data_IF_801702541604
#
_entry.id   IF_801702541604
#
_cell.length_a   1.000
_cell.length_b   1.000
_cell.length_c   1.000
_cell.angle_alpha   90.00
_cell.angle_beta   90.00
_cell.angle_gamma   90.00
#
_symmetry.space_group_name_H-M   'P 1'
#
loop_
_entity.id
_entity.type
_entity.pdbx_description
1 polymer ?
#
# COMPACT_ATOMS: atom_id res chain seq x y z
N UNK A 1 3.91 11.90 -20.23
CA UNK A 1 2.18 12.55 -19.64
C UNK A 1 1.38 11.10 -20.30
N UNK A 2 1.42 11.20 -21.11
CA UNK A 2 0.56 9.81 -22.12
C UNK A 2 0.82 8.63 -21.33
N UNK A 3 2.11 8.02 -21.21
CA UNK A 3 2.55 7.15 -20.75
C UNK A 3 2.33 6.84 -19.39
N UNK A 4 1.72 7.83 -18.51
CA UNK A 4 0.94 7.39 -17.17
C UNK A 4 -0.16 6.94 -16.79
N UNK A 5 -0.96 7.96 -17.90
CA UNK A 5 -2.32 7.18 -18.14
C UNK A 5 -3.38 6.10 -18.21
N UNK A 6 -2.31 5.30 -18.76
CA UNK A 6 -2.70 3.79 -19.28
C UNK A 6 -2.35 3.30 -18.62
N UNK A 7 -1.43 3.24 -17.06
CA UNK A 7 -1.04 2.40 -15.90
C UNK A 7 -2.63 2.01 -15.48
N UNK A 8 -2.25 0.59 -15.35
CA UNK A 8 -3.70 -0.27 -14.35
C UNK A 8 -3.72 0.50 -13.29
N UNK A 9 -4.62 1.08 -12.26
CA UNK A 9 -4.55 1.42 -11.42
C UNK A 9 -4.99 0.45 -9.85
N UNK A 10 -4.26 0.34 -9.04
CA UNK A 10 -4.49 -0.75 -8.01
C UNK A 10 -4.74 0.27 -6.88
N UNK A 11 -5.62 0.16 -6.06
CA UNK A 11 -6.13 0.89 -4.69
C UNK A 11 -5.75 0.42 -3.29
N UNK A 12 -5.57 -1.33 -3.27
CA UNK A 12 -5.05 -1.97 -1.63
C UNK A 12 -4.25 -3.03 -2.02
N UNK A 13 -3.91 -4.06 -1.46
CA UNK A 13 -3.31 -4.72 -1.04
C UNK A 13 -3.81 -5.67 -1.91
N UNK A 14 -5.26 -6.50 -2.03
CA UNK A 14 -5.61 -7.50 -2.38
C UNK A 14 -5.74 -6.96 -3.93
N UNK A 15 -5.95 -6.21 -4.64
CA UNK A 15 -5.94 -5.84 -5.83
C UNK A 15 -4.55 -6.23 -6.48
N UNK A 16 -2.89 -5.49 -5.28
CA UNK A 16 -2.02 -5.46 -6.23
C UNK A 16 -1.75 -7.76 -5.87
N UNK A 17 -1.70 -8.08 -4.86
CA UNK A 17 -1.96 -9.62 -4.45
C UNK A 17 -2.54 -10.45 -5.82
N UNK A 18 -3.77 -10.17 -6.03
CA UNK A 18 -4.48 -10.61 -7.29
C UNK A 18 -3.47 -10.37 -8.76
N UNK A 19 -3.38 -9.31 -9.09
CA UNK A 19 -2.47 -8.95 -9.91
C UNK A 19 -0.87 -9.77 -9.61
N UNK A 20 -0.62 -9.92 -8.63
CA UNK A 20 0.69 -10.34 -8.86
C UNK A 20 0.38 -11.81 -9.34
N UNK A 21 -0.57 -12.28 -8.85
CA UNK A 21 -0.75 -13.93 -9.23
C UNK A 21 -1.00 -14.27 -10.63
N UNK A 22 -1.37 -13.09 -11.63
CA UNK A 22 -1.65 -13.19 -13.02
C UNK A 22 -0.37 -13.03 -13.50
N UNK A 23 0.78 -11.78 -12.80
CA UNK A 23 1.83 -11.83 -13.39
C UNK A 23 3.38 -11.97 -12.96
N UNK A 24 3.18 -12.78 -12.09
CA UNK A 24 4.64 -13.35 -11.20
C UNK A 24 5.64 -13.97 -12.45
N UNK A 25 5.39 -14.40 -13.67
CA UNK A 25 6.38 -14.67 -14.88
C UNK A 25 7.15 -14.02 -15.08
N UNK A 26 6.07 -12.45 -15.43
CA UNK A 26 7.06 -11.58 -16.27
C UNK A 26 8.36 -10.51 -15.10
N UNK A 27 7.73 -11.26 -13.64
CA UNK A 27 8.84 -10.57 -12.78
C UNK A 27 9.67 -11.62 -12.39
N UNK A 28 10.02 -12.22 -13.14
CA UNK A 28 10.98 -13.94 -13.50
C UNK A 28 10.75 -15.37 -11.90
N UNK A 29 9.57 -15.15 -12.06
CA UNK A 29 8.69 -16.21 -11.05
C UNK A 29 8.72 -17.52 -12.05
N UNK A 30 8.69 -18.42 -11.64
CA UNK A 30 8.28 -19.96 -12.15
C UNK A 30 7.06 -20.30 -11.86
N UNK A 31 6.71 -20.47 -10.41
CA UNK A 31 5.53 -20.82 -10.29
C UNK A 31 5.03 -20.36 -8.86
N UNK A 32 4.26 -20.27 -8.01
CA UNK A 32 3.68 -19.94 -6.96
C UNK A 32 3.81 -21.56 -6.25
N UNK A 33 4.52 -21.49 -5.39
CA UNK A 33 4.40 -22.46 -4.35
C UNK A 33 2.95 -22.59 -3.44
N UNK A 34 3.06 -21.13 -2.09
CA UNK A 34 2.16 -21.16 -1.66
C UNK A 34 1.29 -19.51 -1.49
N UNK A 35 0.34 -19.42 -1.82
CA UNK A 35 -0.25 -18.11 -2.17
C UNK A 35 -0.82 -17.83 -0.71
N UNK A 36 -0.19 -16.91 0.75
CA UNK A 36 -0.98 -16.84 1.58
C UNK A 36 -1.08 -15.26 2.47
N UNK A 37 -1.56 -14.93 1.60
CA UNK A 37 -1.99 -12.75 1.81
C UNK A 37 -2.18 -12.68 3.22
N UNK A 38 -2.27 -13.79 3.88
CA UNK A 38 -2.84 -13.54 5.55
C UNK A 38 -1.87 -13.41 6.65
N UNK A 39 -0.68 -14.10 6.09
CA UNK A 39 0.78 -13.83 6.83
C UNK A 39 1.93 -13.42 5.88
N UNK A 40 2.67 -13.10 6.82
CA UNK A 40 4.20 -12.84 6.19
C UNK A 40 5.06 -14.14 6.33
N UNK A 41 5.43 -14.39 5.02
CA UNK A 41 5.73 -13.92 4.24
C UNK A 41 4.02 -14.22 2.71
N UNK A 42 3.84 -13.24 2.13
CA UNK A 42 2.66 -13.54 1.15
C UNK A 42 2.25 -14.79 0.53
N UNK A 43 3.77 -14.93 0.01
CA UNK A 43 4.13 -15.86 -1.09
C UNK A 43 5.35 -16.27 -0.78
N UNK A 44 4.94 -17.70 -1.11
CA UNK A 44 6.61 -18.63 -1.48
C UNK A 44 6.43 -19.13 -3.24
N UNK A 45 7.69 -18.63 -3.56
CA UNK A 45 7.76 -18.54 -4.96
C UNK A 45 8.98 -19.55 -5.86
N UNK A 46 8.47 -19.97 -6.61
CA UNK A 46 9.61 -21.06 -6.80
C UNK A 46 10.85 -19.58 -8.16
N UNK A 47 11.66 -18.84 -8.27
CA UNK A 47 12.85 -19.15 -8.72
C UNK A 47 13.95 -18.96 -9.19
N UNK A 48 14.76 -19.63 -10.49
CA UNK A 48 15.61 -20.27 -10.86
C UNK A 48 16.08 -21.43 -9.82
N UNK A 49 15.28 -22.23 -9.58
CA UNK A 49 15.06 -23.83 -8.90
C UNK A 49 14.80 -23.93 -7.62
N UNK A 50 15.24 -22.42 -6.97
CA UNK A 50 14.48 -22.28 -5.33
C UNK A 50 13.89 -21.63 -5.03
N UNK A 51 13.15 -22.29 -3.65
CA UNK A 51 11.80 -21.04 -3.33
C UNK A 51 12.35 -19.63 -2.41
N UNK A 52 11.62 -18.88 -2.55
CA UNK A 52 12.29 -17.48 -2.56
C UNK A 52 10.96 -16.92 -1.94
N UNK A 53 10.84 -16.55 -0.68
CA UNK A 53 9.69 -15.89 0.92
C UNK A 53 9.52 -14.68 -0.11
N UNK A 54 8.32 -14.43 -0.65
CA UNK A 54 8.09 -12.60 -1.21
C UNK A 54 6.85 -12.47 -0.51
N UNK A 55 7.14 -11.10 0.25
CA UNK A 55 5.84 -10.26 0.41
C UNK A 55 6.16 -9.38 0.03
N UNK A 56 4.46 -8.81 -0.53
CA UNK A 56 4.24 -7.54 -1.27
C UNK A 56 3.42 -6.44 -0.78
N UNK A 57 4.29 -5.45 -1.03
CA UNK A 57 3.76 -3.81 -0.14
C UNK A 57 3.23 -3.03 -1.23
N UNK A 58 1.70 -2.46 -1.05
CA UNK A 58 1.82 -1.50 -1.84
C UNK A 58 2.86 0.00 -2.14
N UNK A 59 3.31 0.22 -0.34
CA UNK A 59 4.47 1.32 -0.45
C UNK A 59 5.50 0.34 0.09
N UNK A 60 7.01 0.51 0.26
CA UNK A 60 7.87 -0.18 0.62
C UNK A 60 8.02 -0.06 2.01
N UNK A 61 7.67 1.41 2.34
CA UNK A 61 7.76 1.61 3.90
C UNK A 61 7.01 0.57 4.83
N UNK A 62 5.55 0.72 4.16
CA UNK A 62 4.60 -0.27 4.76
C UNK A 62 4.75 -1.85 5.61
N UNK A 63 6.25 -2.15 4.89
CA UNK A 63 6.89 -3.15 5.80
C UNK A 63 7.46 -2.97 7.00
N UNK A 64 7.54 -1.78 7.22
CA UNK A 64 8.03 -1.00 8.54
C UNK A 64 6.79 -1.13 9.65
N UNK A 65 5.95 -0.77 8.91
CA UNK A 65 4.60 -0.41 9.78
C UNK A 65 3.77 -1.68 10.41
N UNK A 66 4.18 -2.38 9.38
CA UNK A 66 3.70 -3.61 9.47
C UNK A 66 4.42 -4.50 10.37
N UNK A 67 5.51 -3.93 10.97
CA UNK A 67 6.64 -4.83 12.07
C UNK A 67 6.74 -6.03 11.31
N UNK A 68 6.92 -6.94 10.02
CA UNK A 68 6.93 -7.65 9.60
C UNK A 68 8.38 -7.91 10.21
N UNK A 69 9.14 -9.56 10.22
CA UNK A 69 10.21 -9.86 10.31
C UNK A 69 11.03 -9.85 9.08
N UNK A 70 12.14 -9.20 8.89
CA UNK A 70 12.73 -9.08 7.39
C UNK A 70 13.37 -10.52 6.96
N UNK A 71 13.97 -11.27 8.43
CA UNK A 71 14.49 -12.46 8.19
C UNK A 71 13.69 -13.38 7.88
N UNK A 72 12.34 -13.30 7.33
CA UNK A 72 11.77 -14.42 7.18
C UNK A 72 11.60 -14.08 5.29
N UNK A 73 11.98 -13.11 4.84
CA UNK A 73 11.53 -12.23 3.62
C UNK A 73 12.66 -12.46 2.72
N UNK A 74 12.73 -12.94 1.51
CA UNK A 74 13.96 -12.84 0.95
C UNK A 74 13.20 -11.86 -0.40
N UNK A 75 12.68 -11.26 -0.74
CA UNK A 75 12.41 -10.60 -1.71
C UNK A 75 11.02 -9.54 -1.52
N UNK A 76 11.00 -8.38 -1.10
CA UNK A 76 9.68 -7.15 -1.38
C UNK A 76 9.31 -7.35 -2.93
N UNK A 77 8.07 -7.15 -2.78
CA UNK A 77 7.48 -6.43 -4.50
C UNK A 77 6.87 -5.43 -4.05
N UNK A 78 7.13 -3.90 -4.47
CA UNK A 78 6.00 -2.89 -4.37
C UNK A 78 5.62 -1.93 -5.59
N UNK A 79 4.57 -1.15 -5.25
CA UNK A 79 4.47 -0.22 -6.66
C UNK A 79 4.83 0.95 -6.32
N UNK A 80 4.88 1.50 -4.61
CA UNK A 80 5.91 2.62 -4.59
C UNK A 80 7.17 1.82 -3.84
N UNK A 81 8.58 2.34 -4.47
CA UNK A 81 9.96 2.00 -3.32
C UNK A 81 10.04 3.70 -3.37
N UNK A 82 9.80 4.11 -1.53
CA UNK A 82 9.90 4.89 -1.32
C UNK A 82 10.83 4.58 0.16
N UNK A 83 11.24 3.43 -0.03
CA UNK A 83 12.13 3.03 1.10
C UNK A 83 13.26 2.14 0.52
N UNK A 84 14.28 2.34 1.20
CA UNK A 84 15.64 0.54 1.27
C UNK A 84 15.35 -0.06 2.14
N UNK A 85 15.31 -1.49 2.46
CA UNK A 85 14.82 -2.42 3.76
C UNK A 85 15.87 -3.25 3.79
N UNK A 86 17.03 -3.62 2.88
CA UNK A 86 18.20 -4.60 3.16
C UNK A 86 18.16 -5.92 2.48
N UNK A 87 16.86 -5.80 2.21
CA UNK A 87 16.62 -6.65 1.30
C UNK A 87 16.29 -6.10 -0.47
N UNK A 88 16.52 -7.52 -1.18
CA UNK A 88 15.67 -7.02 -2.83
C UNK A 88 14.14 -6.57 -2.51
N UNK A 89 14.05 -5.71 -3.40
CA UNK A 89 13.12 -4.49 -3.24
C UNK A 89 12.69 -4.82 -4.91
N UNK A 90 11.93 -5.11 -5.57
CA UNK A 90 11.33 -4.85 -6.98
C UNK A 90 10.06 -4.19 -7.32
N UNK A 91 9.92 -2.96 -7.91
CA UNK A 91 9.38 -2.02 -8.17
C UNK A 91 8.75 -2.52 -9.32
N UNK A 92 7.68 -2.09 -9.31
CA UNK A 92 6.13 -2.60 -10.87
C UNK A 92 5.54 -1.35 -11.03
N UNK A 93 6.56 -0.92 -12.01
CA UNK A 93 6.49 0.51 -12.51
C UNK A 93 5.13 0.61 -13.73
N UNK A 94 4.43 -0.49 -14.19
CA UNK A 94 3.49 -0.62 -14.96
C UNK A 94 2.22 -0.72 -14.80
N UNK A 95 1.79 -0.42 -12.80
CA UNK A 95 0.95 0.14 -11.77
C UNK A 95 1.18 1.11 -11.60
N UNK A 96 -0.33 1.82 -11.19
CA UNK A 96 -0.09 3.01 -10.49
C UNK A 96 -1.02 2.70 -9.02
N UNK A 97 -0.02 2.82 -7.96
CA UNK A 97 -1.25 3.32 -6.50
C UNK A 97 -1.28 4.17 -6.65
N UNK A 98 -3.02 3.87 -6.27
CA UNK A 98 -4.14 5.01 -5.85
C UNK A 98 -4.58 4.55 -4.60
N UNK A 99 -4.56 4.29 -3.46
CA UNK A 99 -4.49 3.60 -2.23
C UNK A 99 -4.53 5.46 -1.33
N UNK A 100 -4.90 4.90 -0.19
CA UNK A 100 -5.08 5.74 0.70
C UNK A 100 -3.59 7.25 1.16
N UNK A 101 -3.18 8.26 1.37
CA UNK A 101 -2.25 8.63 1.68
C UNK A 101 -2.13 9.09 3.00
N UNK A 102 -1.21 8.70 3.67
CA UNK A 102 -0.57 8.92 5.39
C UNK A 102 -0.46 10.78 5.13
N UNK A 103 -0.74 11.13 6.07
CA UNK A 103 -0.74 12.67 6.29
C UNK A 103 -0.08 12.78 7.59
N UNK A 104 0.74 13.62 8.08
CA UNK A 104 0.89 13.78 9.55
C UNK A 104 0.44 15.61 9.40
N UNK A 105 -0.43 15.88 10.48
CA UNK A 105 -0.67 17.12 10.73
C UNK A 105 -0.74 17.51 12.57
N UNK A 106 -0.76 18.81 12.84
CA UNK A 106 -0.28 19.59 14.54
C UNK A 106 -1.48 20.22 14.30
N UNK A 107 -2.48 19.90 15.13
CA UNK A 107 -3.94 20.88 15.48
C UNK A 107 -3.24 21.11 16.86
N UNK A 108 -4.42 22.14 16.93
CA UNK A 108 -4.39 22.73 18.61
C UNK A 108 -5.15 21.62 19.53
N UNK A 109 -4.33 21.63 20.98
CA UNK A 109 -5.20 20.27 21.26
C UNK A 109 -6.69 20.39 22.07
N UNK A 110 -6.93 21.80 22.23
CA UNK A 110 -8.72 22.22 22.52
C UNK A 110 -9.58 21.90 20.93
N UNK A 111 -8.88 22.27 20.34
CA UNK A 111 -9.55 22.00 18.79
C UNK A 111 -9.96 20.45 18.58
N UNK A 112 -8.73 19.70 18.45
CA UNK A 112 -8.75 18.20 18.43
C UNK A 112 -9.84 17.34 18.96
N UNK A 113 -9.45 18.05 20.34
CA UNK A 113 -10.48 17.28 21.59
C UNK A 113 -11.95 17.51 21.28
N UNK A 114 -12.21 18.69 20.83
CA UNK A 114 -13.74 19.27 20.63
C UNK A 114 -14.72 18.32 19.26
N UNK A 115 -13.57 18.44 18.62
CA UNK A 115 -13.71 17.79 17.20
C UNK A 115 -14.04 16.63 17.26
N UNK A 116 -12.88 15.95 18.15
CA UNK A 116 -13.08 14.31 18.06
C UNK A 116 -14.35 14.06 18.80
N UNK A 117 -14.85 14.56 19.77
CA UNK A 117 -16.10 14.09 20.82
C UNK A 117 -17.17 15.04 19.73
N UNK A 118 -17.27 15.32 18.53
CA UNK A 118 -18.37 15.68 17.82
C UNK A 118 -18.01 14.89 16.59
N UNK A 119 -17.35 14.00 16.42
CA UNK A 119 -17.28 12.91 15.22
C UNK A 119 -17.64 11.49 16.28
N UNK A 120 -17.48 11.25 17.41
CA UNK A 120 -17.86 10.21 18.35
C UNK A 120 -19.95 10.35 18.46
N UNK A 121 -19.93 11.71 18.86
CA UNK A 121 -21.36 11.63 19.22
C UNK A 121 -22.34 11.73 17.80
N UNK A 122 -21.68 11.83 16.59
CA UNK A 122 -22.32 11.70 15.57
C UNK A 122 -21.65 10.27 14.64
N UNK A 123 -21.28 9.53 15.42
CA UNK A 123 -20.85 8.13 15.11
C UNK A 123 -20.17 8.71 13.36
N UNK A 124 -19.09 9.47 13.09
CA UNK A 124 -18.44 9.70 12.18
C UNK A 124 -17.48 9.54 12.53
N UNK A 125 -15.86 8.71 11.32
CA UNK A 125 -15.05 8.24 11.64
C UNK A 125 -14.21 9.97 11.31
N UNK A 126 -12.80 10.21 12.46
CA UNK A 126 -12.32 11.73 12.14
C UNK A 126 -12.03 11.48 11.13
N UNK A 127 -10.93 10.64 10.63
CA UNK A 127 -10.41 10.86 9.29
C UNK A 127 -10.94 10.88 8.17
N UNK A 128 -12.28 10.39 8.23
CA UNK A 128 -13.70 10.84 7.37
C UNK A 128 -14.24 11.92 7.30
N UNK A 129 -13.88 12.71 8.10
CA UNK A 129 -15.06 14.06 8.23
C UNK A 129 -13.56 14.93 7.71
N UNK A 130 -12.70 14.54 8.19
CA UNK A 130 -11.40 15.42 7.26
C UNK A 130 -11.31 15.50 6.01
N UNK A 131 -11.32 14.25 5.66
CA UNK A 131 -11.43 13.82 3.89
C UNK A 131 -12.59 14.68 3.74
N UNK A 132 -13.44 14.63 4.57
CA UNK A 132 -14.85 15.17 3.41
C UNK A 132 -14.50 17.12 3.38
N UNK A 133 -13.75 17.51 4.78
CA UNK A 133 -13.93 18.69 4.91
C UNK A 133 -13.06 18.96 3.36
N UNK A 134 -11.73 18.30 3.37
CA UNK A 134 -10.96 18.68 2.51
C UNK A 134 -11.93 18.86 1.01
N UNK A 135 -12.55 17.77 0.52
CA UNK A 135 -13.12 18.32 -0.58
C UNK A 135 -14.46 19.27 -1.06
N UNK A 136 -15.33 18.91 0.69
CA UNK A 136 -16.15 20.41 0.38
C UNK A 136 -15.22 22.06 -0.24
N UNK A 137 -13.93 21.86 0.48
CA UNK A 137 -12.81 23.26 0.53
C UNK A 137 -12.24 23.28 -0.95
N UNK A 138 -11.96 21.84 -1.77
CA UNK A 138 -11.97 21.72 -3.21
C UNK A 138 -13.12 22.07 -4.31
N UNK A 139 -14.22 22.06 -3.66
CA UNK A 139 -15.14 21.83 -4.81
C UNK A 139 -15.44 23.59 -4.43
N UNK A 140 -15.70 24.01 -3.61
CA UNK A 140 -15.71 25.55 -3.47
C UNK A 140 -14.71 26.30 -4.03
N UNK A 141 -13.25 25.92 -4.50
CA UNK A 141 -12.26 26.49 -5.15
C UNK A 141 -12.33 26.60 -6.23
N UNK A 142 -13.42 25.45 -7.06
CA UNK A 142 -12.93 25.31 -8.32
C UNK A 142 -14.66 25.99 -9.05
N UNK A 143 -15.33 27.23 -8.31
CA UNK A 143 -15.92 28.35 -8.67
C UNK A 143 -15.00 29.80 -8.41
#
# INVERSE_FOLDING_TARGET
MEDEMSKEIIKNEKEFADWFKDNYKKLGFSKIVRPDISRCPDFIMLKDGKNVNVELETVASNFLVHKHDLDKVDEIICLVKDTELGKPITDVKELRFNGPRKVTLSIDSNVYQRYKKYCEENAIMLSKKIELFMKEQIDDYKE
#
